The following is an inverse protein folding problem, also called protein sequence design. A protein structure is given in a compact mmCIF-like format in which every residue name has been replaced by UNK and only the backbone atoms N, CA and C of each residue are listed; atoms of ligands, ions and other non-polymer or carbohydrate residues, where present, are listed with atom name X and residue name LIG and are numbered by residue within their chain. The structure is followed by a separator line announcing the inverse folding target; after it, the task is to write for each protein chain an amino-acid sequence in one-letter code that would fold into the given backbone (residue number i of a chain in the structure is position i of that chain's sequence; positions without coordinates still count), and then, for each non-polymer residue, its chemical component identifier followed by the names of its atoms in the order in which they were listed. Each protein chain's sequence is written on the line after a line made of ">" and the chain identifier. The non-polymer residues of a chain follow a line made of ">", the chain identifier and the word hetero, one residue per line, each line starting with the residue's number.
data_IF_574478130104
#
_entry.id   IF_574478130104
#
_cell.length_a   1.000
_cell.length_b   1.000
_cell.length_c   1.000
_cell.angle_alpha   90.00
_cell.angle_beta   90.00
_cell.angle_gamma   90.00
#
_symmetry.space_group_name_H-M   'P 1'
#
loop_
_entity.id
_entity.type
_entity.pdbx_description
1 polymer ?
#
# COMPACT_ATOMS: atom_id res chain seq x y z
N UNK A 1 -26.04 26.67 -2.97
CA UNK A 1 -25.07 26.04 -2.83
C UNK A 1 -24.05 26.12 -3.86
N UNK A 2 -22.68 26.39 -3.91
CA UNK A 2 -21.50 26.26 -4.05
C UNK A 2 -21.50 25.00 -5.55
N UNK A 3 -21.18 25.36 -6.87
CA UNK A 3 -20.63 24.50 -7.97
C UNK A 3 -20.21 23.40 -7.48
N UNK A 4 -18.94 23.77 -6.76
CA UNK A 4 -18.05 22.88 -5.99
C UNK A 4 -18.42 21.73 -5.15
N UNK A 5 -19.56 22.16 -4.34
CA UNK A 5 -19.89 21.55 -3.37
C UNK A 5 -20.73 20.16 -3.93
N UNK A 6 -21.31 20.69 -4.86
CA UNK A 6 -22.21 19.61 -6.21
C UNK A 6 -21.17 18.14 -6.40
N UNK A 7 -20.12 18.76 -6.92
CA UNK A 7 -19.09 17.67 -7.69
C UNK A 7 -18.16 17.03 -6.22
N UNK A 8 -18.21 17.47 -4.92
CA UNK A 8 -17.39 16.94 -4.13
C UNK A 8 -18.63 16.21 -3.49
N UNK A 9 -19.92 16.29 -3.55
CA UNK A 9 -20.86 15.52 -2.68
C UNK A 9 -21.19 14.10 -4.10
N UNK A 10 -21.02 14.65 -4.95
CA UNK A 10 -21.14 13.44 -6.34
C UNK A 10 -20.22 12.61 -6.47
N UNK A 11 -18.81 13.12 -5.64
CA UNK A 11 -17.97 12.01 -6.59
C UNK A 11 -16.81 12.10 -7.62
N UNK A 12 -17.45 13.26 -8.38
CA UNK A 12 -16.69 13.62 -9.95
C UNK A 12 -15.56 14.20 -9.61
N UNK A 13 -14.36 14.18 -10.40
CA UNK A 13 -13.31 15.51 -11.02
C UNK A 13 -12.87 15.08 -12.28
N UNK A 14 -13.04 16.50 -13.11
CA UNK A 14 -12.83 16.22 -14.12
C UNK A 14 -11.02 16.16 -14.30
N UNK A 15 -10.76 15.55 -15.70
CA UNK A 15 -9.25 15.19 -15.79
C UNK A 15 -9.17 16.53 -16.58
N UNK A 16 -7.79 16.97 -16.12
CA UNK A 16 -7.42 17.80 -17.13
C UNK A 16 -6.53 17.44 -18.33
N UNK A 17 -5.63 16.09 -18.21
CA UNK A 17 -4.75 15.61 -18.76
C UNK A 17 -5.74 14.51 -19.46
N UNK A 18 -6.93 14.40 -19.93
CA UNK A 18 -7.55 13.30 -21.03
C UNK A 18 -9.11 13.81 -20.76
N UNK A 19 -9.79 13.77 -21.97
CA UNK A 19 -11.31 14.34 -22.45
C UNK A 19 -12.51 13.47 -21.49
N UNK A 20 -12.06 12.99 -20.06
CA UNK A 20 -13.34 12.49 -19.48
C UNK A 20 -13.17 12.78 -17.85
N UNK A 21 -14.59 12.25 -17.43
CA UNK A 21 -14.74 12.47 -16.30
C UNK A 21 -14.21 11.38 -15.32
N UNK A 22 -13.91 11.89 -14.17
CA UNK A 22 -13.31 10.56 -13.18
C UNK A 22 -14.10 10.17 -12.00
N UNK A 23 -15.22 8.93 -12.27
CA UNK A 23 -15.41 9.02 -10.64
C UNK A 23 -14.23 9.01 -9.75
N UNK A 24 -14.32 9.22 -8.44
CA UNK A 24 -13.84 9.33 -7.41
C UNK A 24 -14.13 8.10 -6.85
N UNK A 25 -15.06 7.18 -6.09
CA UNK A 25 -15.82 6.71 -5.87
C UNK A 25 -15.45 5.30 -6.84
N UNK A 26 -15.84 5.29 -8.31
CA UNK A 26 -15.35 4.15 -8.75
C UNK A 26 -14.00 3.86 -9.35
N UNK A 27 -13.05 4.73 -9.13
CA UNK A 27 -11.84 4.62 -9.74
C UNK A 27 -11.47 5.07 -11.10
N UNK A 28 -12.35 5.14 -11.68
CA UNK A 28 -12.45 5.01 -13.50
C UNK A 28 -13.01 6.09 -13.84
N UNK A 29 -12.71 6.25 -15.79
CA UNK A 29 -13.66 7.35 -16.11
C UNK A 29 -14.82 6.71 -16.73
N UNK A 30 -15.42 8.37 -16.70
CA UNK A 30 -16.85 7.84 -17.14
C UNK A 30 -17.31 9.06 -18.16
N UNK A 31 -17.91 7.88 -18.96
CA UNK A 31 -18.27 9.27 -20.15
C UNK A 31 -19.64 10.31 -19.72
N UNK A 32 -18.67 11.68 -20.42
CA UNK A 32 -19.02 13.10 -20.05
C UNK A 32 -21.01 13.10 -21.08
N UNK A 33 -21.13 12.46 -21.74
CA UNK A 33 -22.51 12.03 -22.48
C UNK A 33 -23.14 11.65 -21.64
N UNK A 34 -24.57 12.91 -21.53
CA UNK A 34 -25.71 12.91 -20.53
C UNK A 34 -26.03 11.59 -19.88
N UNK A 35 -26.51 10.71 -20.98
CA UNK A 35 -27.55 9.43 -21.17
C UNK A 35 -26.55 8.46 -20.23
N UNK A 36 -25.27 8.27 -20.50
CA UNK A 36 -24.06 7.36 -19.88
C UNK A 36 -23.32 8.28 -18.63
N UNK A 37 -23.58 8.99 -18.25
CA UNK A 37 -23.41 9.80 -17.15
C UNK A 37 -24.82 9.82 -16.52
N UNK A 38 -25.87 9.90 -16.61
CA UNK A 38 -26.69 9.73 -15.94
C UNK A 38 -27.41 8.16 -15.29
N UNK A 39 -26.88 7.24 -16.17
CA UNK A 39 -27.15 5.48 -16.18
C UNK A 39 -26.10 5.42 -15.27
N UNK A 40 -24.79 5.67 -15.20
CA UNK A 40 -24.11 5.35 -14.35
C UNK A 40 -24.35 6.19 -13.11
N UNK A 41 -24.57 7.45 -12.69
CA UNK A 41 -24.64 7.69 -11.63
C UNK A 41 -26.21 7.00 -10.32
N UNK A 42 -27.52 6.89 -11.62
CA UNK A 42 -27.96 5.71 -11.69
C UNK A 42 -28.20 4.48 -10.17
N UNK A 43 -26.82 3.95 -11.64
CA UNK A 43 -26.81 1.90 -11.31
C UNK A 43 -25.69 2.02 -10.29
N UNK A 44 -24.42 2.96 -9.98
CA UNK A 44 -23.39 2.83 -9.15
C UNK A 44 -23.74 3.14 -8.02
N UNK A 45 -24.21 4.97 -7.80
CA UNK A 45 -24.58 5.34 -7.03
C UNK A 45 -25.89 6.08 -6.50
N UNK A 46 -26.95 5.15 -7.22
CA UNK A 46 -28.47 5.29 -7.09
C UNK A 46 -28.74 6.71 -6.44
N UNK A 47 -28.52 7.73 -6.85
CA UNK A 47 -28.75 9.30 -7.40
C UNK A 47 -30.26 9.27 -7.47
N UNK A 48 -30.95 10.01 -6.55
CA UNK A 48 -32.12 10.94 -7.16
C UNK A 48 -32.11 11.68 -8.56
N UNK A 49 -33.34 11.49 -9.44
CA UNK A 49 -33.03 12.36 -10.23
C UNK A 49 -32.80 13.32 -10.75
N UNK A 50 -33.20 14.17 -9.71
CA UNK A 50 -32.85 15.70 -9.08
C UNK A 50 -31.29 15.73 -9.22
N UNK A 51 -30.28 15.00 -8.35
CA UNK A 51 -28.94 15.01 -8.24
C UNK A 51 -28.13 14.58 -9.75
N UNK A 52 -28.95 13.82 -10.07
CA UNK A 52 -28.28 13.42 -11.32
C UNK A 52 -28.20 14.40 -12.40
N UNK A 53 -29.63 15.23 -12.86
CA UNK A 53 -30.05 15.73 -13.44
C UNK A 53 -28.79 17.43 -13.43
N UNK A 54 -28.68 17.68 -12.04
CA UNK A 54 -27.38 18.87 -11.65
C UNK A 54 -26.58 18.09 -12.28
N UNK A 55 -25.98 17.42 -11.92
CA UNK A 55 -24.56 16.60 -12.10
C UNK A 55 -24.32 16.55 -13.41
N UNK A 56 -25.36 16.20 -14.51
CA UNK A 56 -25.44 16.31 -16.06
C UNK A 56 -24.87 17.78 -16.62
N UNK A 57 -26.63 18.70 -16.29
CA UNK A 57 -26.01 20.00 -16.70
C UNK A 57 -24.78 21.00 -16.19
N UNK A 58 -24.39 20.29 -15.03
CA UNK A 58 -22.74 20.87 -15.09
C UNK A 58 -21.99 20.60 -15.70
N UNK A 59 -21.76 19.62 -15.68
CA UNK A 59 -20.56 18.47 -16.80
C UNK A 59 -20.64 19.06 -18.24
N UNK A 60 -21.62 18.92 -18.63
CA UNK A 60 -22.00 20.03 -19.97
C UNK A 60 -21.23 21.01 -20.07
N UNK A 61 -21.65 22.04 -19.37
CA UNK A 61 -21.29 23.01 -19.30
C UNK A 61 -19.25 23.63 -19.34
N UNK A 62 -18.78 22.17 -19.18
CA UNK A 62 -17.45 22.00 -19.39
C UNK A 62 -16.83 21.48 -20.62
N UNK A 63 -17.75 21.32 -21.47
CA UNK A 63 -17.65 20.83 -22.88
C UNK A 63 -16.24 19.72 -22.67
N UNK A 64 -16.73 18.49 -21.80
CA UNK A 64 -16.18 17.47 -22.11
C UNK A 64 -17.00 16.40 -22.71
N UNK A 65 -16.23 16.13 -23.91
CA UNK A 65 -17.57 14.91 -24.82
C UNK A 65 -16.94 13.88 -25.10
N UNK A 66 -15.48 13.56 -25.21
CA UNK A 66 -15.31 11.77 -25.21
C UNK A 66 -15.65 11.02 -24.63
N UNK A 67 -15.98 9.99 -24.74
CA UNK A 67 -16.81 8.68 -24.25
C UNK A 67 -15.30 7.82 -23.67
N UNK A 68 -14.79 7.36 -22.72
CA UNK A 68 -13.27 6.62 -22.15
C UNK A 68 -13.28 5.41 -23.09
N UNK A 69 -14.10 4.58 -23.83
CA UNK A 69 -14.18 3.71 -24.34
C UNK A 69 -13.41 3.68 -25.42
N UNK A 70 -13.07 5.27 -26.30
CA UNK A 70 -12.58 5.88 -27.58
C UNK A 70 -11.46 6.24 -27.29
N UNK A 71 -11.24 6.16 -25.75
CA UNK A 71 -10.18 7.25 -25.59
C UNK A 71 -8.90 6.06 -25.31
N UNK A 72 -7.56 6.32 -26.57
CA UNK A 72 -6.46 5.78 -26.33
C UNK A 72 -5.61 6.02 -25.21
N UNK A 73 -5.09 5.01 -25.10
CA UNK A 73 -3.88 4.58 -23.28
C UNK A 73 -3.03 5.98 -23.55
N UNK A 74 -2.67 6.56 -22.79
CA UNK A 74 -1.56 7.54 -22.47
C UNK A 74 -0.47 7.27 -22.19
N UNK A 75 0.67 7.32 -23.16
CA UNK A 75 1.74 6.83 -23.33
C UNK A 75 2.62 6.26 -22.24
N UNK A 76 3.43 5.10 -22.06
CA UNK A 76 3.96 4.89 -20.94
C UNK A 76 5.13 5.91 -19.84
N UNK A 77 5.33 5.59 -18.80
CA UNK A 77 5.57 6.00 -17.85
C UNK A 77 4.99 7.69 -17.69
N UNK A 78 4.14 8.15 -18.34
CA UNK A 78 3.08 9.49 -17.75
C UNK A 78 3.25 9.52 -16.44
N UNK A 79 2.61 10.29 -15.88
CA UNK A 79 1.99 10.50 -14.00
C UNK A 79 1.04 9.95 -13.97
N UNK A 80 0.46 9.18 -12.67
CA UNK A 80 -0.39 8.85 -12.79
C UNK A 80 -1.37 9.85 -12.80
N UNK A 81 -2.35 9.55 -13.04
CA UNK A 81 -3.59 10.58 -12.90
C UNK A 81 -4.13 10.62 -11.87
N UNK A 82 -4.91 11.34 -10.98
CA UNK A 82 -5.42 11.30 -10.15
C UNK A 82 -6.68 10.63 -9.44
N UNK A 83 -7.10 10.23 -8.52
CA UNK A 83 -8.79 9.19 -8.23
C UNK A 83 -8.64 8.44 -9.54
N UNK A 84 -7.76 8.02 -10.50
CA UNK A 84 -8.19 7.10 -11.39
C UNK A 84 -7.46 5.56 -10.42
N UNK A 85 -8.16 4.41 -10.38
CA UNK A 85 -7.26 3.52 -9.90
C UNK A 85 -5.89 2.78 -10.67
N UNK A 86 -4.50 3.13 -9.56
CA UNK A 86 -3.43 2.53 -10.11
C UNK A 86 -3.27 0.99 -9.77
N UNK A 87 -3.33 -0.57 -10.58
CA UNK A 87 -3.10 -1.74 -10.78
C UNK A 87 -1.72 -2.11 -9.99
N UNK A 88 -1.60 -3.23 -9.56
CA UNK A 88 -0.46 -3.78 -9.56
C UNK A 88 -0.21 -4.95 -10.81
N UNK A 89 0.38 -4.86 -11.91
CA UNK A 89 0.19 -5.65 -12.92
C UNK A 89 1.96 -5.85 -13.48
N UNK A 90 1.96 -6.44 -14.84
CA UNK A 90 2.83 -6.94 -15.38
C UNK A 90 3.08 -6.65 -16.88
N UNK A 91 4.23 -6.28 -17.22
CA UNK A 91 4.50 -5.94 -18.16
C UNK A 91 5.76 -6.44 -18.96
N UNK A 92 5.58 -7.00 -20.37
CA UNK A 92 6.07 -7.97 -21.23
C UNK A 92 6.91 -6.91 -22.22
N UNK A 93 8.34 -7.37 -22.13
CA UNK A 93 9.62 -6.91 -21.88
C UNK A 93 9.70 -6.54 -23.56
N UNK A 94 9.25 -7.60 -24.26
CA UNK A 94 9.62 -8.39 -26.09
C UNK A 94 8.95 -7.16 -26.44
N UNK A 95 7.33 -7.06 -26.85
CA UNK A 95 6.48 -6.48 -27.41
C UNK A 95 5.66 -5.22 -26.43
N UNK A 96 5.63 -5.18 -25.05
CA UNK A 96 4.83 -4.43 -24.63
C UNK A 96 3.69 -4.33 -23.97
N UNK A 97 3.14 -5.74 -23.97
CA UNK A 97 1.75 -5.79 -23.84
C UNK A 97 1.60 -5.86 -22.33
N UNK A 98 0.59 -5.65 -22.00
CA UNK A 98 0.07 -5.27 -20.31
C UNK A 98 -1.19 -5.93 -19.90
N UNK A 99 -0.88 -6.50 -18.80
CA UNK A 99 -2.24 -6.80 -18.22
C UNK A 99 -1.68 -6.97 -16.10
N UNK A 100 -3.41 -7.13 -15.69
CA UNK A 100 -3.18 -7.01 -14.28
C UNK A 100 -3.27 -8.05 -13.32
N UNK A 101 -3.34 -9.39 -14.63
CA UNK A 101 -3.36 -10.78 -14.21
C UNK A 101 -1.94 -11.46 -15.12
N UNK A 102 -1.32 -12.04 -13.98
CA UNK A 102 -0.30 -12.84 -14.31
C UNK A 102 -0.30 -14.42 -15.02
N UNK A 103 -1.50 -14.98 -14.70
CA UNK A 103 -1.97 -15.77 -15.70
C UNK A 103 -2.13 -15.20 -17.35
N UNK A 104 -3.20 -14.00 -17.40
CA UNK A 104 -2.92 -13.65 -18.63
C UNK A 104 -1.39 -13.32 -19.21
N UNK A 105 -0.11 -12.94 -18.31
CA UNK A 105 0.53 -12.50 -18.96
C UNK A 105 1.51 -13.99 -18.81
N UNK A 106 1.23 -15.07 -18.41
CA UNK A 106 2.37 -16.33 -18.94
C UNK A 106 1.73 -17.16 -20.26
N UNK A 107 0.07 -16.88 -20.28
CA UNK A 107 -0.52 -17.30 -21.63
C UNK A 107 0.01 -16.33 -22.86
N UNK A 108 -0.23 -14.70 -22.51
CA UNK A 108 0.51 -14.25 -23.36
C UNK A 108 2.27 -14.66 -24.21
N UNK A 109 2.78 -14.88 -23.07
CA UNK A 109 4.30 -15.49 -23.35
C UNK A 109 4.11 -16.38 -24.04
N UNK A 110 3.69 -17.37 -23.76
CA UNK A 110 3.24 -18.79 -24.14
C UNK A 110 3.08 -18.76 -25.44
N UNK A 111 2.06 -18.15 -25.52
CA UNK A 111 1.05 -18.10 -27.21
C UNK A 111 2.17 -16.93 -28.02
N UNK A 112 2.56 -15.78 -27.61
CA UNK A 112 3.19 -15.05 -28.92
C UNK A 112 4.65 -14.69 -28.97
N UNK A 113 5.24 -15.26 -28.07
CA UNK A 113 6.68 -15.56 -28.02
C UNK A 113 7.48 -17.01 -28.16
N UNK A 114 8.10 -17.18 -28.62
CA UNK A 114 9.11 -18.45 -28.62
C UNK A 114 9.93 -18.76 -26.98
N UNK A 115 9.99 -19.46 -26.61
CA UNK A 115 10.63 -19.53 -25.21
C UNK A 115 11.77 -19.95 -25.82
N UNK A 116 12.84 -19.81 -25.39
CA UNK A 116 13.81 -21.14 -25.42
C UNK A 116 14.08 -22.23 -24.50
N UNK A 117 13.75 -23.14 -25.13
CA UNK A 117 13.89 -24.39 -24.45
C UNK A 117 12.97 -25.20 -23.65
N UNK A 118 13.48 -26.54 -23.27
CA UNK A 118 12.38 -27.50 -22.75
C UNK A 118 11.49 -26.85 -21.28
N UNK A 119 12.18 -25.69 -20.64
CA UNK A 119 12.02 -25.15 -19.48
C UNK A 119 11.99 -23.62 -19.45
N UNK A 120 11.44 -22.93 -20.11
CA UNK A 120 11.74 -21.35 -20.10
C UNK A 120 11.35 -20.89 -18.75
N UNK A 121 11.95 -20.07 -18.13
CA UNK A 121 11.81 -19.37 -16.85
C UNK A 121 10.89 -18.04 -17.15
N UNK A 122 9.90 -17.41 -17.40
CA UNK A 122 8.90 -16.60 -17.70
C UNK A 122 9.40 -15.04 -17.09
N UNK A 123 10.28 -15.20 -15.91
CA UNK A 123 10.45 -14.45 -14.73
C UNK A 123 11.26 -13.37 -15.72
N UNK A 124 11.85 -13.73 -16.81
CA UNK A 124 13.55 -12.92 -17.61
C UNK A 124 12.19 -11.73 -18.76
N UNK A 125 11.00 -12.17 -18.92
CA UNK A 125 10.39 -11.94 -20.43
C UNK A 125 9.33 -10.99 -19.95
N UNK A 126 8.77 -10.87 -18.72
CA UNK A 126 8.26 -9.41 -17.96
C UNK A 126 8.83 -8.67 -16.79
N UNK A 127 8.39 -7.68 -16.25
CA UNK A 127 8.62 -7.57 -14.72
C UNK A 127 7.23 -6.50 -14.16
N UNK A 128 7.38 -6.60 -13.65
CA UNK A 128 6.02 -6.21 -12.50
C UNK A 128 6.32 -4.30 -12.88
N UNK A 129 4.83 -3.53 -13.06
CA UNK A 129 4.86 -2.28 -13.10
C UNK A 129 3.40 -1.93 -12.41
N UNK A 130 3.12 -0.43 -12.48
CA UNK A 130 2.29 0.16 -12.15
C UNK A 130 1.45 0.58 -12.91
N UNK A 131 0.35 0.30 -13.37
CA UNK A 131 -0.88 0.52 -14.33
C UNK A 131 -1.66 1.22 -14.12
N UNK A 132 -2.27 1.90 -14.74
CA UNK A 132 -3.54 2.64 -15.12
C UNK A 132 -4.24 2.58 -16.15
N UNK A 133 -5.74 2.20 -16.25
CA UNK A 133 -6.69 2.45 -17.48
C UNK A 133 -7.96 3.42 -17.25
N UNK A 134 -8.31 3.55 -18.50
CA UNK A 134 -9.64 4.59 -18.37
C UNK A 134 -10.65 3.60 -17.61
N UNK A 135 -10.66 2.60 -18.71
CA UNK A 135 -11.93 2.16 -18.15
C UNK A 135 -12.04 0.70 -17.18
N UNK A 136 -12.67 -0.03 -16.78
CA UNK A 136 -13.25 -0.79 -15.55
C UNK A 136 -12.28 -2.03 -16.61
N UNK A 137 -11.99 -2.65 -15.62
CA UNK A 137 -11.12 -4.53 -16.20
C UNK A 137 -11.66 -5.09 -17.31
N UNK A 138 -12.46 -5.37 -17.55
CA UNK A 138 -12.88 -6.07 -19.00
C UNK A 138 -12.85 -5.76 -20.08
N UNK A 139 -12.52 -4.34 -20.62
CA UNK A 139 -11.96 -3.43 -21.38
C UNK A 139 -10.80 -2.94 -21.29
N UNK A 140 -10.32 -3.05 -20.22
CA UNK A 140 -8.92 -2.16 -19.82
C UNK A 140 -8.04 -2.55 -20.86
N UNK A 141 -7.49 -1.16 -21.43
CA UNK A 141 -5.86 -0.98 -22.02
C UNK A 141 -5.18 -0.33 -21.03
N UNK A 142 -4.51 -1.04 -20.79
CA UNK A 142 -3.20 -0.17 -20.07
C UNK A 142 -2.30 0.71 -20.27
N UNK A 143 -1.78 1.83 -19.43
CA UNK A 143 -0.56 2.08 -19.27
C UNK A 143 0.45 1.93 -18.50
N UNK A 144 1.79 2.27 -18.35
CA UNK A 144 1.99 2.20 -17.11
C UNK A 144 2.34 3.90 -16.70
N UNK A 145 2.22 4.06 -15.57
CA UNK A 145 2.18 5.22 -14.87
C UNK A 145 3.70 5.28 -13.58
N UNK A 146 4.12 6.19 -13.71
CA UNK A 146 5.29 7.23 -12.34
C UNK A 146 4.00 7.35 -11.40
N UNK A 147 4.20 6.45 -10.25
CA UNK A 147 3.94 7.29 -9.12
C UNK A 147 4.60 8.79 -8.63
N UNK A 148 3.94 9.43 -7.61
CA UNK A 148 4.47 10.56 -7.59
C UNK A 148 5.90 9.51 -6.66
N UNK A 149 7.22 9.92 -6.35
CA UNK A 149 7.86 9.42 -5.05
C UNK A 149 7.59 11.00 -4.39
N UNK A 150 6.31 10.04 -3.36
CA UNK A 150 6.44 10.47 -1.83
C UNK A 150 7.56 10.83 -1.53
N UNK A 151 8.58 11.49 -1.67
CA UNK A 151 9.78 11.72 -1.02
C UNK A 151 9.43 12.03 0.56
N UNK A 152 10.07 10.89 1.14
CA UNK A 152 9.55 10.14 2.26
C UNK A 152 10.50 11.57 3.36
N UNK A 153 9.31 12.56 3.58
CA UNK A 153 10.02 14.02 4.52
C UNK A 153 10.74 13.31 5.28
N UNK A 154 10.75 11.68 6.07
CA UNK A 154 11.49 10.67 6.46
C UNK A 154 13.35 10.93 5.85
N UNK A 155 12.98 11.04 4.84
CA UNK A 155 14.88 10.98 4.24
C UNK A 155 15.09 11.78 4.08
N UNK A 156 14.60 13.32 4.03
CA UNK A 156 15.16 14.44 4.04
C UNK A 156 16.16 14.71 5.43
N UNK A 157 17.85 14.63 4.98
CA UNK A 157 18.46 14.95 6.30
C UNK A 157 17.74 16.39 6.79
N UNK A 158 17.57 16.26 8.42
CA UNK A 158 17.35 17.40 9.27
C UNK A 158 18.23 18.72 8.68
N UNK A 159 17.62 20.22 8.23
CA UNK A 159 18.22 21.04 7.77
C UNK A 159 19.44 21.68 8.78
N UNK A 160 19.88 20.63 10.25
CA UNK A 160 20.68 20.45 11.18
C UNK A 160 22.06 20.43 10.54
N UNK A 161 22.98 20.80 11.11
CA UNK A 161 24.41 19.90 11.19
C UNK A 161 24.29 18.40 11.39
N UNK A 162 24.47 17.67 10.84
CA UNK A 162 24.83 16.16 11.22
C UNK A 162 24.96 16.02 12.74
N UNK A 163 26.32 16.69 13.34
CA UNK A 163 27.29 17.30 14.72
C UNK A 163 25.83 17.18 15.64
N UNK A 164 24.81 18.36 15.54
CA UNK A 164 23.86 18.96 15.94
C UNK A 164 22.94 17.94 16.30
N UNK A 165 22.25 17.31 15.24
CA UNK A 165 21.42 16.39 15.61
C UNK A 165 21.95 15.10 16.40
N UNK A 166 22.95 14.72 16.27
CA UNK A 166 23.17 13.72 17.22
C UNK A 166 23.29 13.96 18.70
N UNK A 167 23.94 15.38 18.89
CA UNK A 167 23.65 15.16 20.47
C UNK A 167 22.64 15.74 20.65
N UNK A 168 21.15 16.54 19.75
CA UNK A 168 20.17 16.93 20.18
C UNK A 168 19.33 15.31 20.65
N UNK A 169 19.64 13.97 19.86
CA UNK A 169 19.04 12.75 19.84
C UNK A 169 20.11 12.22 21.71
N UNK A 170 21.39 12.33 21.80
CA UNK A 170 21.99 12.08 22.81
C UNK A 170 21.50 12.35 24.09
N UNK A 171 20.75 14.08 23.89
CA UNK A 171 20.48 14.41 25.25
C UNK A 171 19.22 14.18 25.61
N UNK A 172 18.10 14.17 24.46
CA UNK A 172 16.98 13.39 24.44
C UNK A 172 16.99 12.04 25.58
N UNK A 173 18.01 11.19 25.01
CA UNK A 173 17.83 10.13 25.34
C UNK A 173 18.44 9.90 27.23
N UNK A 174 19.06 11.10 27.20
CA UNK A 174 19.68 11.00 28.72
C UNK A 174 18.61 11.24 29.65
N UNK A 175 17.88 12.15 29.08
CA UNK A 175 16.41 12.57 29.82
C UNK A 175 15.41 11.82 29.69
N UNK A 176 15.35 10.82 29.19
CA UNK A 176 14.44 9.35 29.65
C UNK A 176 14.82 8.69 30.16
N UNK A 177 16.02 8.56 30.14
CA UNK A 177 17.13 7.55 31.61
C UNK A 177 17.06 8.19 32.98
N UNK A 178 17.31 9.68 32.94
CA UNK A 178 16.97 10.31 34.06
C UNK A 178 15.87 10.09 34.96
N UNK A 179 14.68 10.79 33.94
CA UNK A 179 12.92 10.74 34.48
C UNK A 179 12.42 9.14 34.67
N UNK A 180 12.94 8.10 33.88
CA UNK A 180 12.96 6.66 34.33
C UNK A 180 13.70 6.01 35.59
N UNK A 181 14.72 6.82 35.70
CA UNK A 181 15.13 6.16 37.07
C UNK A 181 14.62 6.72 38.50
N UNK A 182 14.51 8.07 38.11
CA UNK A 182 13.33 8.96 38.96
C UNK A 182 12.25 8.66 39.33
N UNK A 183 11.73 7.61 38.62
CA UNK A 183 10.07 7.38 38.95
C UNK A 183 10.64 5.93 39.56
N UNK A 184 11.43 5.11 38.78
CA UNK A 184 11.60 3.98 39.42
C UNK A 184 12.00 4.07 41.15
N UNK A 185 13.29 5.19 41.72
CA UNK A 185 13.29 5.69 42.93
C UNK A 185 11.82 6.37 43.69
N UNK A 186 11.23 6.92 43.21
CA UNK A 186 9.97 7.21 43.90
C UNK A 186 9.11 6.13 43.74
N UNK A 187 8.89 4.60 43.49
CA UNK A 187 7.81 3.86 43.71
C UNK A 187 8.41 2.55 44.64
N UNK A 188 9.75 2.73 45.41
CA UNK A 188 9.65 1.75 47.13
C UNK A 188 9.22 2.40 48.29
N UNK A 189 8.22 2.73 48.15
CA UNK A 189 7.19 2.86 49.05
C UNK A 189 6.53 2.13 49.46
N UNK A 190 6.00 1.49 50.35
CA UNK A 190 5.11 0.23 50.99
C UNK A 190 4.53 -0.23 50.29
N UNK A 191 3.75 -0.88 49.14
CA UNK A 191 2.58 -0.56 49.12
C UNK A 191 1.57 -2.30 49.49
N UNK A 192 1.05 -1.59 50.80
CA UNK A 192 -0.14 -2.30 51.23
C UNK A 192 -0.62 -2.91 50.31
N UNK A 193 -0.95 -3.98 49.81
CA UNK A 193 -1.73 -4.50 48.62
C UNK A 193 -2.63 -5.43 49.27
N UNK A 194 -4.08 -5.02 49.35
CA UNK A 194 -5.55 -5.26 49.99
C UNK A 194 -6.00 -6.08 48.57
N UNK A 195 -5.44 -7.35 48.58
CA UNK A 195 -6.60 -7.78 47.61
C UNK A 195 -7.77 -8.66 48.44
N UNK A 196 -8.84 -7.93 47.92
CA UNK A 196 -10.18 -8.94 48.38
C UNK A 196 -10.86 -9.59 47.26
N UNK A 197 -10.71 -11.37 47.59
CA UNK A 197 -11.22 -12.07 46.77
C UNK A 197 -12.50 -12.38 47.64
N UNK A 198 -13.83 -13.23 46.87
CA UNK A 198 -15.14 -13.10 47.17
C UNK A 198 -15.40 -14.33 48.48
N UNK A 199 -13.97 -14.64 49.23
CA UNK A 199 -14.58 -15.61 50.08
C UNK A 199 -13.58 -15.11 51.34
N UNK A 200 -14.10 -14.42 52.12
CA UNK A 200 -13.59 -13.66 53.33
C UNK A 200 -12.32 -14.52 54.12
N UNK A 201 -11.30 -14.51 53.42
CA UNK A 201 -10.08 -14.99 54.74
C UNK A 201 -9.04 -14.06 54.71
N UNK A 202 -8.25 -13.43 55.59
CA UNK A 202 -7.43 -12.36 55.65
C UNK A 202 -5.94 -13.17 56.21
N UNK A 203 -4.86 -13.27 55.68
CA UNK A 203 -3.68 -13.66 56.13
C UNK A 203 -2.73 -12.54 55.70
N UNK A 204 -2.12 -12.31 56.72
CA UNK A 204 -0.50 -11.41 56.72
C UNK A 204 0.38 -12.36 56.62
N UNK A 205 1.14 -11.92 55.77
CA UNK A 205 2.58 -12.63 55.54
C UNK A 205 3.86 -11.23 55.60
N UNK A 206 4.81 -12.03 56.37
CA UNK A 206 5.48 -10.59 56.54
C UNK A 206 6.48 -11.64 55.72
N UNK A 207 6.59 -10.71 54.74
CA UNK A 207 8.01 -10.86 53.84
C UNK A 207 9.22 -10.46 54.33
N UNK A 208 10.36 -11.48 54.85
CA UNK A 208 11.80 -11.01 55.00
C UNK A 208 13.08 -11.38 53.82
N UNK A 209 13.78 -10.47 53.45
CA UNK A 209 14.27 -10.18 52.13
C UNK A 209 15.05 -12.13 52.42
N UNK A 210 15.83 -11.68 51.03
CA UNK A 210 17.41 -12.51 50.74
C UNK A 210 17.66 -11.85 49.14
N UNK A 211 19.05 -11.39 49.24
CA UNK A 211 19.12 -11.06 48.24
C UNK A 211 19.42 -12.04 47.20
N UNK A 212 19.54 -11.72 45.50
CA UNK A 212 20.36 -12.56 44.72
C UNK A 212 21.67 -11.69 44.17
N UNK A 213 22.51 -12.48 44.42
CA UNK A 213 23.98 -12.64 43.74
C UNK A 213 24.10 -13.31 42.48
N UNK A 214 24.80 -12.72 41.55
CA UNK A 214 25.54 -13.23 40.24
C UNK A 214 26.45 -14.11 40.31
N UNK A 215 25.90 -15.20 38.94
CA UNK A 215 27.19 -15.99 38.89
C UNK A 215 27.07 -16.32 36.96
N UNK A 216 28.73 -15.74 36.49
CA UNK A 216 29.36 -16.43 35.14
C UNK A 216 29.44 -17.45 35.26
N UNK A 217 29.18 -18.23 34.01
CA UNK A 217 30.68 -18.86 33.34
C UNK A 217 29.97 -20.14 31.92
N UNK A 218 30.11 -19.36 30.61
CA UNK A 218 31.22 -19.58 30.16
C UNK A 218 31.81 -21.35 29.70
N UNK A 219 31.70 -21.71 28.56
CA UNK A 219 32.41 -22.29 27.87
C UNK A 219 32.45 -24.12 27.50
N UNK A 220 32.22 -24.13 26.39
CA UNK A 220 33.19 -25.43 25.26
C UNK A 220 33.06 -26.40 25.27
N UNK A 221 33.16 -26.72 23.96
CA UNK A 221 33.84 -27.97 23.44
C UNK A 221 32.93 -28.99 22.45
N UNK A 222 32.77 -29.48 21.44
CA UNK A 222 32.70 -30.28 20.59
C UNK A 222 33.25 -31.91 20.23
N UNK A 223 33.34 -32.77 19.55
CA UNK A 223 32.82 -33.35 18.14
C UNK A 223 32.42 -34.61 17.95
N UNK A 224 32.92 -34.81 16.78
CA UNK A 224 32.82 -36.85 15.66
C UNK A 224 31.20 -36.80 15.32
N UNK A 225 31.06 -37.25 14.05
CA UNK A 225 31.78 -37.71 12.87
C UNK A 225 31.29 -38.78 11.95
N UNK A 226 31.49 -38.90 10.89
CA UNK A 226 31.09 -39.65 10.08
C UNK A 226 30.40 -40.94 9.55
N UNK A 227 30.06 -41.72 8.32
CA UNK A 227 30.42 -41.43 7.33
C UNK A 227 29.23 -42.21 6.32
N UNK A 228 29.29 -41.87 5.10
CA UNK A 228 29.02 -42.98 3.44
C UNK A 228 28.31 -44.18 4.28
N UNK A 229 27.67 -44.38 2.33
CA UNK A 229 27.99 -44.74 1.10
C UNK A 229 27.07 -45.54 0.22
N UNK A 230 26.31 -45.04 -0.83
CA UNK A 230 26.31 -45.25 -2.11
C UNK A 230 24.89 -46.53 -2.04
N UNK A 231 24.50 -47.04 -2.97
CA UNK A 231 23.98 -47.88 -4.30
C UNK A 231 23.36 -47.09 -5.49
N UNK A 232 24.14 -47.28 -6.71
CA UNK A 232 23.16 -47.40 -7.72
C UNK A 232 22.62 -48.56 -8.74
N UNK A 233 21.87 -48.71 -8.86
CA UNK A 233 21.43 -49.89 -10.39
C UNK A 233 20.65 -49.51 -11.37
N UNK A 234 21.15 -49.32 -12.32
CA UNK A 234 20.17 -49.46 -13.77
C UNK A 234 19.09 -50.36 -14.05
N UNK A 235 17.75 -50.43 -14.63
CA UNK A 235 17.25 -50.81 -15.67
C UNK A 235 16.42 -50.10 -16.70
#
# INVERSE_FOLDING_TARGET
>A
MSEASLLDNISLGFCLEGPAIICRLCRFAVAAVADKLHDHLRDRHHLSISQRRAAVEYVQNFHAEADPVHCSPRPDRSDCIYWLAVYDGFFCLDCGFKTISEITMVRHLSRDHKLPGSNPSYDALYRDAKLQTWLPRNRAKYWEVVLPRLVDASLAPPSHPLPQFLEDIRRREEIYRTTAHEEQLKDTGPQSFQLTSPLGRVYRLRAVGLELSVHRNLSLHAPWGVGFSTFCVFS
#
